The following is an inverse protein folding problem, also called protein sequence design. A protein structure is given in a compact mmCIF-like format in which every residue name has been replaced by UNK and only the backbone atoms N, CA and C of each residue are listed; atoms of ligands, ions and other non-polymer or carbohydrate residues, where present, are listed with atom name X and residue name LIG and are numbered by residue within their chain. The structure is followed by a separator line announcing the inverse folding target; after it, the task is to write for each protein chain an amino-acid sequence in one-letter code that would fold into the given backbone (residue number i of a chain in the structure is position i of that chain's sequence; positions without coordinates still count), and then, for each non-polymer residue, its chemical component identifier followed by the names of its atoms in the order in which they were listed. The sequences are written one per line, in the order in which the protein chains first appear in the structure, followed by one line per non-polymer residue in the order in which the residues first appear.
data_IF_784125147789
#
_entry.id   IF_784125147789
#
_cell.length_a   1.000
_cell.length_b   1.000
_cell.length_c   1.000
_cell.angle_alpha   90.00
_cell.angle_beta   90.00
_cell.angle_gamma   90.00
#
_symmetry.space_group_name_H-M   'P 1'
#
loop_
_entity.id
_entity.type
_entity.pdbx_description
1 polymer ?
#
# COMPACT_ATOMS: atom_id res chain seq x y z
N UNK A 1 -25.95 0.54 -15.84
CA UNK A 1 -24.38 1.30 -15.18
C UNK A 1 -23.85 0.38 -14.64
N UNK A 2 -24.14 -1.09 -13.97
CA UNK A 2 -22.93 -2.05 -13.24
C UNK A 2 -22.84 -2.93 -14.11
N UNK A 3 -24.12 -3.12 -15.16
CA UNK A 3 -23.95 -4.66 -16.13
C UNK A 3 -22.98 -3.86 -17.46
N UNK A 4 -22.84 -2.79 -17.71
CA UNK A 4 -22.14 -2.22 -18.78
C UNK A 4 -20.63 -2.19 -18.59
N UNK A 5 -20.08 -2.22 -17.00
CA UNK A 5 -18.93 -1.66 -16.22
C UNK A 5 -18.17 -3.71 -16.16
N UNK A 6 -19.26 -4.43 -16.05
CA UNK A 6 -19.26 -6.21 -16.23
C UNK A 6 -18.76 -6.36 -17.13
N UNK A 7 -19.74 -6.01 -18.55
CA UNK A 7 -19.54 -6.31 -20.05
C UNK A 7 -18.16 -5.82 -20.52
N UNK A 8 -17.61 -4.66 -20.32
CA UNK A 8 -16.46 -4.12 -20.18
C UNK A 8 -14.84 -4.89 -19.53
N UNK A 9 -15.24 -5.93 -18.34
CA UNK A 9 -14.58 -6.64 -17.82
C UNK A 9 -14.35 -8.41 -18.45
N UNK A 10 -15.52 -8.56 -19.42
CA UNK A 10 -15.42 -9.92 -20.13
C UNK A 10 -14.34 -10.07 -20.93
N UNK A 11 -13.64 -11.49 -20.57
CA UNK A 11 -12.36 -11.82 -20.88
C UNK A 11 -10.96 -10.70 -20.42
N UNK A 12 -11.55 -10.02 -19.12
CA UNK A 12 -10.11 -9.58 -19.00
C UNK A 12 -10.22 -10.26 -17.09
N UNK A 13 -10.40 -11.44 -16.84
CA UNK A 13 -10.50 -11.90 -15.79
C UNK A 13 -9.09 -11.31 -14.61
N UNK A 14 -8.11 -11.25 -15.39
CA UNK A 14 -7.04 -10.88 -14.69
C UNK A 14 -6.96 -9.54 -13.85
N UNK A 15 -7.60 -8.82 -14.92
CA UNK A 15 -7.46 -7.36 -14.49
C UNK A 15 -8.82 -7.28 -13.39
N UNK A 16 -9.94 -8.01 -13.36
CA UNK A 16 -10.61 -8.09 -12.05
C UNK A 16 -9.71 -8.43 -11.18
N UNK A 17 -9.41 -9.77 -11.13
CA UNK A 17 -8.38 -10.03 -10.32
C UNK A 17 -7.56 -8.94 -9.02
N UNK A 18 -6.64 -8.15 -10.25
CA UNK A 18 -6.16 -7.31 -9.78
C UNK A 18 -6.83 -5.92 -8.95
N UNK A 19 -7.82 -5.62 -9.58
CA UNK A 19 -8.74 -5.25 -9.04
C UNK A 19 -9.45 -5.18 -7.91
N UNK A 20 -9.76 -6.79 -7.22
CA UNK A 20 -9.93 -7.37 -6.38
C UNK A 20 -8.82 -7.30 -5.08
N UNK A 21 -7.88 -7.25 -5.48
CA UNK A 21 -6.41 -7.63 -4.84
C UNK A 21 -6.24 -5.77 -4.03
N UNK A 22 -6.34 -4.64 -5.24
CA UNK A 22 -5.76 -3.49 -4.97
C UNK A 22 -7.01 -2.91 -3.65
N UNK A 23 -8.38 -3.47 -4.33
CA UNK A 23 -9.50 -3.21 -3.33
C UNK A 23 -9.64 -3.24 -1.85
N UNK A 24 -9.10 -4.90 -1.83
CA UNK A 24 -9.26 -5.60 -0.48
C UNK A 24 -7.52 -4.92 0.27
N UNK A 25 -6.76 -4.70 -0.61
CA UNK A 25 -5.41 -3.41 0.42
C UNK A 25 -5.83 -2.25 0.59
N UNK A 26 -6.82 -1.78 0.13
CA UNK A 26 -6.64 -0.03 0.53
C UNK A 26 -7.95 -0.44 1.27
N UNK A 27 -8.62 -1.01 1.62
CA UNK A 27 -9.65 -1.27 3.38
C UNK A 27 -9.77 -0.74 4.29
N UNK A 28 -10.22 0.74 4.55
CA UNK A 28 -9.49 0.96 5.95
C UNK A 28 -8.42 2.35 5.17
N UNK A 29 -7.97 2.47 4.45
CA UNK A 29 -6.90 3.21 4.21
C UNK A 29 -7.29 3.82 2.97
N UNK A 30 -8.79 4.19 2.55
CA UNK A 30 -9.20 5.13 1.21
C UNK A 30 -8.95 6.30 0.93
N UNK A 31 -8.53 6.96 2.27
CA UNK A 31 -8.45 8.23 2.38
C UNK A 31 -6.98 8.76 1.27
N UNK A 32 -6.76 10.11 0.77
CA UNK A 32 -5.85 10.23 0.12
C UNK A 32 -4.51 10.11 0.99
N UNK A 33 -4.47 10.14 2.54
CA UNK A 33 -3.43 10.10 3.28
C UNK A 33 -3.28 8.69 3.73
N UNK A 34 -4.07 7.50 3.45
CA UNK A 34 -4.51 6.09 4.28
C UNK A 34 -3.60 5.78 2.70
N UNK A 35 -3.94 6.07 1.39
CA UNK A 35 -3.32 5.20 0.01
C UNK A 35 -1.73 6.00 -0.04
N UNK A 36 -1.61 6.95 0.28
CA UNK A 36 -0.10 7.43 0.12
C UNK A 36 0.54 6.62 1.24
N UNK A 37 0.61 6.88 2.20
CA UNK A 37 0.79 5.77 3.59
C UNK A 37 1.12 4.31 2.96
N UNK A 38 0.49 3.74 2.60
CA UNK A 38 0.35 2.29 2.31
C UNK A 38 1.19 2.40 0.83
N UNK A 39 1.04 2.87 -0.05
CA UNK A 39 2.63 3.25 -1.08
C UNK A 39 3.52 3.67 -0.63
N UNK A 40 3.44 4.52 0.01
CA UNK A 40 4.77 4.67 0.30
C UNK A 40 5.79 3.61 1.26
N UNK A 41 4.98 2.80 2.08
CA UNK A 41 5.53 1.78 3.14
C UNK A 41 5.99 0.46 2.09
N UNK A 42 4.82 0.22 1.47
CA UNK A 42 5.03 -0.90 0.25
C UNK A 42 6.32 -0.36 -0.47
N UNK A 43 6.08 0.87 -1.18
CA UNK A 43 7.64 1.07 -1.89
C UNK A 43 8.78 0.50 -1.13
N UNK A 44 9.24 1.42 0.43
CA UNK A 44 9.80 1.20 0.83
C UNK A 44 10.71 -0.22 1.25
N UNK A 45 9.57 -0.85 1.55
CA UNK A 45 9.19 -2.71 1.75
C UNK A 45 10.08 -3.68 0.46
N UNK A 46 9.48 -2.92 -1.23
CA UNK A 46 9.83 -3.69 -2.53
C UNK A 46 10.83 -2.93 -3.08
N UNK A 47 10.79 -2.06 -2.94
CA UNK A 47 11.95 -1.28 -4.31
C UNK A 47 13.34 -0.16 -3.45
N UNK A 48 13.46 0.48 -2.62
CA UNK A 48 14.43 0.80 -1.72
C UNK A 48 15.67 -0.40 -1.50
N UNK A 49 16.93 0.17 -2.01
CA UNK A 49 18.18 -0.40 -1.86
C UNK A 49 18.66 -0.01 -0.29
N UNK A 50 18.88 -0.78 0.78
CA UNK A 50 18.15 -1.94 1.36
C UNK A 50 17.09 -1.74 1.01
N UNK A 51 15.58 -3.05 1.39
CA UNK A 51 14.53 -2.94 1.18
C UNK A 51 14.25 -3.16 2.92
N UNK A 52 13.49 -2.32 3.25
CA UNK A 52 12.84 -2.41 4.78
C UNK A 52 12.49 -4.18 5.03
N UNK A 53 12.85 -5.01 6.02
CA UNK A 53 12.30 -5.85 6.29
C UNK A 53 11.87 -6.37 7.19
N UNK A 54 11.35 -5.38 8.17
CA UNK A 54 10.53 -4.67 9.61
C UNK A 54 9.74 -3.78 9.90
N UNK A 55 9.12 -3.42 10.34
CA UNK A 55 8.40 -2.36 10.59
C UNK A 55 8.81 -1.38 10.86
N UNK A 56 10.28 -1.57 11.80
CA UNK A 56 10.98 -0.65 12.33
C UNK A 56 11.92 0.14 11.45
N UNK A 57 12.09 -0.69 10.43
CA UNK A 57 13.81 -0.26 9.20
C UNK A 57 12.52 0.47 8.57
N UNK A 58 11.44 0.47 7.98
CA UNK A 58 10.13 0.73 7.36
C UNK A 58 10.18 2.98 8.08
N UNK A 59 10.02 2.62 9.45
CA UNK A 59 9.83 3.97 10.13
C UNK A 59 11.00 4.32 9.53
N UNK A 60 12.12 3.86 9.83
CA UNK A 60 13.30 5.01 9.60
C UNK A 60 13.54 4.82 8.33
N UNK A 61 13.00 4.16 7.12
CA UNK A 61 13.38 4.65 5.72
C UNK A 61 12.59 5.80 5.18
N UNK A 62 10.83 5.75 5.81
CA UNK A 62 10.71 6.47 5.34
C UNK A 62 10.55 8.08 5.97
N UNK A 63 11.22 7.84 7.28
CA UNK A 63 11.49 9.02 7.93
C UNK A 63 12.97 9.81 7.85
N UNK A 64 14.04 8.89 6.66
CA UNK A 64 14.82 9.10 6.28
C UNK A 64 14.49 10.29 4.94
N UNK A 65 13.45 9.76 4.31
CA UNK A 65 13.17 9.99 3.11
C UNK A 65 12.75 11.43 2.62
N UNK A 66 11.92 12.37 2.77
CA UNK A 66 11.82 13.56 3.02
C UNK A 66 11.38 14.43 3.71
N UNK A 67 11.41 15.52 4.29
CA UNK A 67 11.01 16.85 5.00
C UNK A 67 8.96 16.61 5.63
N UNK A 68 8.85 16.59 3.75
CA UNK A 68 7.66 16.23 3.78
C UNK A 68 7.24 15.01 4.24
N UNK A 69 7.60 13.74 3.50
CA UNK A 69 6.92 12.21 4.24
C UNK A 69 6.93 12.42 5.48
N UNK A 70 8.71 12.95 6.15
CA UNK A 70 8.90 12.68 7.78
C UNK A 70 7.73 13.41 8.43
N UNK A 71 6.97 14.70 7.92
CA UNK A 71 5.79 15.41 8.71
C UNK A 71 4.84 14.63 8.77
N UNK A 72 4.49 14.20 7.84
CA UNK A 72 3.19 13.75 7.21
C UNK A 72 2.90 12.61 7.84
N UNK A 73 3.65 11.58 7.90
CA UNK A 73 3.35 10.10 8.90
C UNK A 73 3.65 10.25 9.96
N UNK A 74 2.95 9.73 10.47
CA UNK A 74 3.58 9.21 12.17
C UNK A 74 4.09 8.04 12.14
N UNK A 75 4.94 7.58 12.85
CA UNK A 75 5.24 5.98 13.50
C UNK A 75 4.91 4.76 13.45
N UNK A 76 3.61 5.39 14.20
CA UNK A 76 2.09 4.60 14.60
C UNK A 76 1.47 3.99 13.19
N UNK A 77 1.38 5.24 12.69
CA UNK A 77 0.46 4.93 11.03
C UNK A 77 1.44 3.73 10.40
N UNK A 78 2.44 4.41 10.51
CA UNK A 78 3.57 3.57 9.25
C UNK A 78 3.33 1.98 9.79
N UNK A 79 4.10 1.71 11.19
CA UNK A 79 3.70 0.49 11.85
C UNK A 79 2.28 -0.46 11.78
N UNK A 80 1.04 0.16 11.63
CA UNK A 80 -0.10 -0.13 11.30
C UNK A 80 -0.45 -0.62 9.75
N UNK A 81 0.72 -0.11 8.52
CA UNK A 81 0.51 0.01 7.68
C UNK A 81 1.65 -1.21 6.80
N UNK A 82 2.46 -1.12 7.77
CA UNK A 82 3.18 -2.50 7.54
C UNK A 82 2.65 -3.34 7.62
N UNK A 83 2.12 -3.73 9.23
CA UNK A 83 1.66 -4.76 9.85
C UNK A 83 0.11 -5.06 8.45
N UNK A 84 -0.31 -4.59 7.91
CA UNK A 84 -1.72 -4.13 7.28
C UNK A 84 -1.27 -5.14 5.49
N UNK A 85 -0.20 -4.91 5.40
CA UNK A 85 0.53 -4.93 4.18
C UNK A 85 0.94 -6.46 4.19
N UNK A 86 1.33 -6.74 5.44
CA UNK A 86 2.22 -8.06 5.58
C UNK A 86 0.75 -9.15 5.39
N UNK A 87 -0.33 -8.17 6.77
CA UNK A 87 -1.07 -9.52 6.63
C UNK A 87 -1.63 -9.68 5.62
N UNK A 88 -2.42 -8.68 4.30
CA UNK A 88 -2.27 -8.57 3.36
C UNK A 88 -1.89 -9.68 2.14
N UNK A 89 -0.30 -10.24 2.58
CA UNK A 89 0.74 -10.73 1.45
C UNK A 89 1.02 -9.87 0.78
N UNK A 90 1.71 -8.48 1.16
CA UNK A 90 1.78 -7.84 -0.41
C UNK A 90 3.51 -7.52 0.37
N UNK A 91 3.63 -7.91 1.24
CA UNK A 91 5.08 -8.10 1.44
C UNK A 91 6.63 -9.33 1.34
N UNK A 92 5.79 -9.87 0.79
CA UNK A 92 6.23 -11.79 0.32
C UNK A 92 6.91 -11.44 -0.92
#
# INVERSE_FOLDING_TARGET
AVEAANEFLAGRQQSIERLMKVSKLIEGFETPYGMELLSSVHWVAKHKTPPATDSESAIDAVMAWNNRKRMMFKPAHIHVAWEHLKRQGWLD
#
